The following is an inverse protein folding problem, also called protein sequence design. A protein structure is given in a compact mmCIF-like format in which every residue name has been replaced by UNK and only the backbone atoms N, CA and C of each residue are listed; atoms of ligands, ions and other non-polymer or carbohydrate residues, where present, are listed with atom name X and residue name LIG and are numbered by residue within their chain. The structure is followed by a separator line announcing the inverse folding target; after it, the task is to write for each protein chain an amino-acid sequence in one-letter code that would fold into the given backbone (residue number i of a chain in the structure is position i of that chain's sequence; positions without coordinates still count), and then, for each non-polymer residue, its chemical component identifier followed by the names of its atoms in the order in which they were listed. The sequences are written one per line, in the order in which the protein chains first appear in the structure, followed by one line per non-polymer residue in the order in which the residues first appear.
data_IF_487272629372
#
_entry.id   IF_487272629372
#
_cell.length_a   1.000
_cell.length_b   1.000
_cell.length_c   1.000
_cell.angle_alpha   90.00
_cell.angle_beta   90.00
_cell.angle_gamma   90.00
#
_symmetry.space_group_name_H-M   'P 1'
#
loop_
_entity.id
_entity.type
_entity.pdbx_description
1 polymer ?
#
# COMPACT_ATOMS: atom_id res chain seq x y z
N UNK A 1 8.85 -9.65 -2.49
CA UNK A 1 9.23 -9.18 -1.52
C UNK A 1 8.41 -7.80 -0.86
N UNK A 2 7.50 -7.98 0.12
CA UNK A 2 6.89 -7.19 0.51
C UNK A 2 7.57 -6.11 1.44
N UNK A 3 8.39 -5.20 0.87
CA UNK A 3 9.16 -4.63 1.79
C UNK A 3 8.45 -3.71 3.18
N UNK A 4 9.31 -4.23 4.13
CA UNK A 4 9.48 -3.30 5.36
C UNK A 4 9.79 -2.04 5.18
N UNK A 5 10.65 -1.43 3.92
CA UNK A 5 10.89 0.12 4.40
C UNK A 5 10.10 1.09 3.15
N UNK A 6 9.38 1.50 3.66
CA UNK A 6 8.69 1.96 2.83
C UNK A 6 7.37 2.02 4.01
N UNK A 7 6.95 3.37 4.85
CA UNK A 7 5.94 3.99 5.67
C UNK A 7 4.61 4.45 4.24
N UNK A 8 3.31 3.49 4.21
CA UNK A 8 2.38 3.99 2.82
C UNK A 8 1.06 4.63 3.43
N UNK A 9 -0.07 4.87 2.70
CA UNK A 9 -1.37 4.55 3.56
C UNK A 9 -1.89 3.21 3.48
N UNK A 10 -1.04 2.58 2.55
CA UNK A 10 -2.10 1.37 2.36
C UNK A 10 -1.16 0.09 3.32
N UNK A 11 -1.97 -0.85 3.71
CA UNK A 11 -1.83 -2.03 4.82
C UNK A 11 -1.99 -3.33 3.55
N UNK A 12 -1.46 -3.69 3.41
CA UNK A 12 -1.63 -5.70 3.11
C UNK A 12 -1.54 -6.48 4.06
N UNK A 13 -2.53 -7.12 3.63
CA UNK A 13 -3.03 -8.40 4.80
C UNK A 13 -3.19 -9.11 3.97
N UNK A 14 -2.45 -10.72 4.85
CA UNK A 14 -2.34 -11.48 3.96
C UNK A 14 -2.51 -13.04 4.79
N UNK A 15 -2.84 -13.79 4.12
CA UNK A 15 -3.12 -15.34 4.79
C UNK A 15 -4.12 -15.28 5.69
N UNK A 16 -5.34 -14.50 4.79
CA UNK A 16 -6.68 -14.38 5.52
C UNK A 16 -7.73 -15.34 5.20
N UNK A 17 -8.79 -15.79 6.61
CA UNK A 17 -9.36 -17.01 5.83
C UNK A 17 -10.61 -16.51 4.74
N UNK A 18 -10.95 -17.82 4.19
CA UNK A 18 -12.20 -17.34 2.73
C UNK A 18 -13.38 -16.20 2.80
N UNK A 19 -13.57 -16.31 4.48
CA UNK A 19 -15.25 -16.03 5.05
C UNK A 19 -14.81 -14.66 5.19
N UNK A 20 -13.03 -13.95 5.28
CA UNK A 20 -13.35 -12.68 5.98
C UNK A 20 -14.10 -11.84 4.93
N UNK A 21 -14.27 -10.90 5.87
CA UNK A 21 -15.69 -9.72 5.29
C UNK A 21 -15.05 -8.60 5.17
N UNK A 22 -15.58 -7.55 4.48
CA UNK A 22 -15.25 -6.05 4.78
C UNK A 22 -15.79 -5.41 6.04
N UNK A 23 -16.75 -5.92 6.29
CA UNK A 23 -16.69 -5.19 7.62
C UNK A 23 -16.30 -5.60 8.74
N UNK A 24 -15.85 -6.85 8.96
CA UNK A 24 -14.43 -7.44 10.28
C UNK A 24 -13.55 -7.00 9.78
N UNK A 25 -12.73 -6.86 8.66
CA UNK A 25 -11.56 -5.74 8.32
C UNK A 25 -11.87 -4.01 8.71
N UNK A 26 -12.99 -3.51 8.70
CA UNK A 26 -12.92 -2.08 9.22
C UNK A 26 -13.39 -2.10 10.23
N UNK A 27 -14.20 -3.33 11.30
CA UNK A 27 -14.16 -3.20 13.02
C UNK A 27 -12.28 -3.26 13.59
N UNK A 28 -11.95 -4.10 13.07
CA UNK A 28 -10.54 -4.91 13.55
C UNK A 28 -9.76 -3.84 13.04
N UNK A 29 -9.67 -3.05 12.17
CA UNK A 29 -8.95 -1.79 11.86
C UNK A 29 -9.26 -0.62 11.85
N UNK A 30 -10.27 -0.52 12.15
CA UNK A 30 -11.11 0.92 12.57
C UNK A 30 -10.54 1.78 13.89
N UNK A 31 -9.78 0.93 14.80
CA UNK A 31 -9.60 1.49 16.06
C UNK A 31 -8.01 2.03 15.37
N UNK A 32 -7.32 2.21 14.62
CA UNK A 32 -6.20 2.71 14.33
C UNK A 32 -6.54 3.66 13.70
N UNK A 33 -7.86 4.22 13.09
CA UNK A 33 -7.87 5.17 12.50
C UNK A 33 -9.07 5.57 11.33
N UNK A 34 -9.55 6.10 10.60
CA UNK A 34 -10.44 6.31 9.45
C UNK A 34 -9.58 5.64 8.23
N UNK A 35 -10.23 4.34 7.82
CA UNK A 35 -10.08 4.04 6.48
C UNK A 35 -10.76 4.59 5.61
N UNK A 36 -9.50 5.03 4.06
CA UNK A 36 -10.85 5.02 2.52
C UNK A 36 -10.73 3.96 2.23
N UNK A 37 -10.74 2.62 1.74
CA UNK A 37 -11.18 1.93 1.56
C UNK A 37 -10.53 1.03 1.04
N UNK A 38 -11.14 -0.64 1.69
CA UNK A 38 -10.97 -1.78 1.54
C UNK A 38 -11.13 -2.10 0.38
N UNK A 39 -10.25 -3.46 0.16
CA UNK A 39 -10.34 -4.13 -1.30
C UNK A 39 -9.68 -5.76 -0.89
N UNK A 40 -10.57 -6.48 -1.28
CA UNK A 40 -10.21 -8.03 -0.66
C UNK A 40 -10.15 -8.81 -2.00
N UNK A 41 -8.88 -8.97 -2.29
CA UNK A 41 -8.86 -10.39 -2.83
C UNK A 41 -8.84 -11.78 -2.57
N UNK A 42 -10.23 -12.18 -3.02
CA UNK A 42 -10.26 -13.66 -2.04
C UNK A 42 -9.88 -14.79 -2.68
N UNK A 43 -9.29 -14.59 -4.02
CA UNK A 43 -8.23 -15.43 -4.65
C UNK A 43 -7.36 -15.71 -4.69
N UNK A 44 -6.39 -15.14 -3.58
CA UNK A 44 -5.61 -14.81 -3.18
C UNK A 44 -5.12 -14.64 -1.65
N UNK A 45 -6.32 -14.88 -0.94
CA UNK A 45 -7.11 -14.78 0.66
C UNK A 45 -5.61 -13.63 1.15
N UNK A 46 -5.69 -12.31 0.76
CA UNK A 46 -5.24 -11.39 0.98
C UNK A 46 -5.91 -10.00 0.77
N UNK A 47 -5.95 -8.87 1.58
CA UNK A 47 -6.95 -7.87 1.60
C UNK A 47 -5.89 -6.67 1.17
N UNK A 48 -6.39 -5.17 1.01
CA UNK A 48 -5.26 -3.98 0.91
C UNK A 48 -6.58 -3.13 1.50
N UNK A 49 -6.40 -2.06 2.83
CA UNK A 49 -6.54 -1.10 3.41
C UNK A 49 -5.73 -0.22 3.27
N UNK A 50 -6.21 1.09 2.41
CA UNK A 50 -6.33 2.42 2.67
C UNK A 50 -6.38 3.12 3.73
N UNK A 51 -5.62 4.03 4.61
CA UNK A 51 -5.79 4.75 5.52
C UNK A 51 -5.98 6.00 4.70
N UNK A 52 -6.69 6.95 5.35
CA UNK A 52 -6.94 8.29 5.00
C UNK A 52 -5.30 9.12 5.66
N UNK A 53 -4.78 8.45 6.79
CA UNK A 53 -2.91 9.29 7.04
C UNK A 53 -2.42 8.07 7.09
N UNK A 54 -0.98 8.41 6.93
CA UNK A 54 0.05 7.73 7.04
C UNK A 54 0.08 7.00 8.28
N UNK A 55 -0.29 7.81 9.43
CA UNK A 55 0.03 7.63 11.06
C UNK A 55 -0.70 6.67 11.51
N UNK A 56 -2.11 6.33 10.41
CA UNK A 56 -2.46 5.47 11.01
C UNK A 56 -2.41 4.04 10.58
N UNK A 57 -2.01 4.13 9.17
CA UNK A 57 -1.32 2.73 8.79
C UNK A 57 -0.17 2.16 9.36
N UNK A 58 1.02 3.18 10.15
CA UNK A 58 2.21 3.32 11.01
C UNK A 58 1.63 2.53 12.25
N UNK A 59 0.55 3.24 12.64
CA UNK A 59 -0.08 2.20 13.85
C UNK A 59 -0.96 0.69 13.93
N UNK A 60 -1.69 0.68 12.50
CA UNK A 60 -1.72 -0.69 12.17
C UNK A 60 -0.99 -1.86 11.92
N UNK A 61 0.34 -1.14 11.07
CA UNK A 61 1.12 -2.47 10.70
C UNK A 61 2.34 -2.76 12.11
N UNK A 62 2.34 -1.73 13.04
CA UNK A 62 3.09 -2.19 13.81
C UNK A 62 1.94 -2.63 15.50
N UNK A 63 0.96 -2.46 15.32
CA UNK A 63 0.03 -2.90 16.65
C UNK A 63 -0.69 -4.23 15.85
N UNK A 64 -1.40 -4.27 14.94
CA UNK A 64 -2.43 -5.12 14.87
C UNK A 64 -1.88 -6.77 14.48
N UNK A 65 -0.47 -6.87 14.08
CA UNK A 65 0.25 -8.19 14.58
C UNK A 65 0.27 -8.78 16.21
N UNK A 66 0.29 -7.75 17.01
CA UNK A 66 -0.01 -8.01 18.65
C UNK A 66 -1.07 -8.09 18.70
N UNK A 67 -2.11 -8.86 18.38
CA UNK A 67 -3.52 -9.07 18.50
C UNK A 67 -3.46 -10.60 18.44
N UNK A 68 -4.08 -10.91 19.15
CA UNK A 68 -4.28 -12.64 18.94
C UNK A 68 -5.02 -13.32 17.68
N UNK A 69 -5.93 -12.44 17.42
CA UNK A 69 -6.20 -12.72 15.96
C UNK A 69 -5.76 -12.62 14.61
N UNK A 70 -4.22 -11.49 14.48
CA UNK A 70 -3.79 -11.46 13.77
C UNK A 70 -2.42 -11.88 13.90
N UNK A 71 -2.59 -12.43 14.91
CA UNK A 71 -0.79 -13.39 14.89
C UNK A 71 -0.65 -14.76 13.86
N UNK A 72 0.94 -14.81 14.09
CA UNK A 72 0.79 -16.32 12.49
C UNK A 72 -0.39 -16.85 12.24
N UNK A 73 -1.01 -17.34 11.15
CA UNK A 73 -0.47 -17.05 10.13
C UNK A 73 -0.52 -16.13 9.22
N UNK A 74 -1.53 -15.07 9.78
CA UNK A 74 -1.20 -14.08 9.14
C UNK A 74 -0.30 -12.90 9.08
N UNK A 75 -0.51 -12.39 7.75
CA UNK A 75 0.22 -11.38 7.77
C UNK A 75 0.26 -9.71 7.32
N UNK A 76 0.76 -8.88 7.95
CA UNK A 76 0.27 -7.27 8.06
C UNK A 76 1.73 -6.32 7.81
N UNK A 77 1.82 -6.18 6.72
CA UNK A 77 2.83 -5.23 5.82
C UNK A 77 2.45 -3.99 4.93
N UNK A 78 3.12 -2.84 5.05
CA UNK A 78 3.08 -2.07 3.88
C UNK A 78 2.82 -2.63 2.56
N UNK A 79 1.71 -2.07 2.19
CA UNK A 79 1.06 -2.08 0.56
C UNK A 79 1.85 -0.88 -0.01
N UNK A 80 1.76 -1.31 -1.37
CA UNK A 80 2.40 -0.66 -2.57
C UNK A 80 1.65 0.81 -2.32
N UNK A 81 1.94 2.22 -2.56
CA UNK A 81 0.92 3.25 -2.65
C UNK A 81 0.38 3.78 -3.92
N UNK A 82 -0.85 3.72 -4.27
CA UNK A 82 -1.26 4.60 -5.16
C UNK A 82 -0.95 5.33 -5.63
N UNK A 83 -0.36 6.41 -4.64
CA UNK A 83 0.12 7.79 -5.46
C UNK A 83 1.46 7.59 -6.17
N UNK A 84 1.96 6.16 -5.99
CA UNK A 84 3.67 6.21 -6.40
C UNK A 84 3.48 5.03 -8.05
N UNK A 85 2.27 5.01 -8.19
CA UNK A 85 1.95 4.72 -9.89
C UNK A 85 1.60 5.78 -10.53
N UNK A 86 2.72 6.29 -11.13
CA UNK A 86 2.47 7.09 -12.31
C UNK A 86 1.95 5.92 -13.60
N UNK A 87 0.78 5.58 -14.39
CA UNK A 87 0.76 4.82 -15.16
C UNK A 87 1.48 5.42 -16.40
N UNK A 88 2.37 4.46 -17.33
CA UNK A 88 3.56 5.18 -18.64
C UNK A 88 2.71 5.85 -19.07
N UNK A 89 1.24 5.83 -19.56
CA UNK A 89 0.87 6.90 -20.75
C UNK A 89 1.07 8.24 -19.68
N UNK A 90 0.45 8.34 -18.48
CA UNK A 90 0.42 9.69 -17.35
C UNK A 90 1.50 10.17 -17.29
N UNK A 91 2.44 9.15 -17.38
CA UNK A 91 4.33 9.48 -17.08
C UNK A 91 4.48 9.89 -18.39
N UNK A 92 4.31 9.97 -19.29
CA UNK A 92 4.43 10.44 -21.06
C UNK A 92 3.73 11.58 -21.22
N UNK A 93 2.51 12.20 -20.80
CA UNK A 93 1.62 12.85 -20.55
C UNK A 93 2.00 14.11 -20.04
N UNK A 94 2.47 13.55 -18.62
CA UNK A 94 3.10 15.06 -17.83
C UNK A 94 4.68 15.36 -18.59
N UNK A 95 5.25 14.10 -19.18
CA UNK A 95 6.44 14.51 -19.67
C UNK A 95 6.50 15.72 -20.84
N UNK A 96 5.51 15.14 -21.70
CA UNK A 96 4.99 16.42 -22.86
C UNK A 96 4.80 17.22 -22.30
N UNK A 97 3.47 17.29 -21.70
CA UNK A 97 3.13 19.01 -20.90
C UNK A 97 4.31 20.03 -20.13
N UNK A 98 5.39 19.12 -20.32
CA UNK A 98 6.47 19.45 -19.29
C UNK A 98 7.42 19.91 -20.00
N UNK A 99 6.98 20.12 -21.61
CA UNK A 99 8.40 20.09 -22.09
C UNK A 99 9.26 18.84 -22.35
N UNK A 100 9.72 17.95 -21.64
CA UNK A 100 10.15 17.22 -21.38
C UNK A 100 10.37 16.21 -22.79
N UNK A 101 11.99 15.73 -23.30
CA UNK A 101 12.04 15.15 -24.44
C UNK A 101 11.54 13.87 -24.34
N UNK A 102 10.80 12.91 -25.77
CA UNK A 102 10.69 11.46 -25.42
C UNK A 102 11.37 10.49 -24.82
N UNK A 103 12.74 10.83 -24.86
CA UNK A 103 13.98 10.15 -24.39
C UNK A 103 14.11 10.63 -22.75
N UNK A 104 13.76 11.18 -22.37
CA UNK A 104 13.82 11.98 -20.98
C UNK A 104 13.12 11.76 -19.74
N UNK A 105 11.93 10.98 -20.59
CA UNK A 105 10.87 10.91 -19.25
C UNK A 105 11.07 9.80 -17.85
N UNK A 106 11.90 8.73 -18.12
CA UNK A 106 12.57 8.30 -17.05
C UNK A 106 13.01 8.79 -15.79
N UNK A 107 13.39 10.31 -16.55
CA UNK A 107 13.86 10.99 -14.84
C UNK A 107 12.48 11.64 -14.16
N UNK A 108 11.45 10.86 -14.44
CA UNK A 108 10.07 11.25 -13.74
C UNK A 108 10.48 10.13 -12.39
N UNK A 109 10.48 8.81 -12.84
CA UNK A 109 10.42 7.69 -11.83
C UNK A 109 11.51 8.13 -10.78
N UNK A 110 10.86 8.81 -9.90
CA UNK A 110 11.97 8.88 -8.83
C UNK A 110 12.49 7.72 -7.72
N UNK A 111 12.96 6.92 -8.69
CA UNK A 111 13.58 5.35 -8.14
C UNK A 111 14.94 5.19 -8.30
N UNK A 112 15.81 6.19 -9.26
CA UNK A 112 17.49 5.97 -9.46
C UNK A 112 18.14 6.50 -8.24
N UNK A 113 17.88 5.74 -7.22
CA UNK A 113 18.96 5.87 -6.00
C UNK A 113 20.58 5.71 -5.88
N UNK A 114 21.04 4.69 -7.10
CA UNK A 114 21.79 4.57 -6.85
C UNK A 114 23.16 5.03 -7.99
N UNK A 115 22.91 6.69 -8.13
CA UNK A 115 23.93 7.51 -8.58
C UNK A 115 24.16 8.48 -8.11
N UNK A 116 24.13 7.86 -6.70
CA UNK A 116 25.48 9.00 -5.51
C UNK A 116 26.26 7.85 -5.15
N UNK A 117 27.14 7.30 -5.51
CA UNK A 117 28.55 7.28 -4.85
C UNK A 117 29.68 7.81 -5.58
#
# INVERSE_FOLDING_TARGET
AVQQSGASRNVYLGNLPEDVSDEELREDLGKFGAIDTVKIVREKNIAFVHYLSIANAIKAVSQLPQEAKWQAPRRVYYGKDRCAYVSKTQQQNAAQYLGIAPGYAHMLTGADRDLIS
#
